data_IF_901449499555
#
_entry.id   IF_901449499555
#
_cell.length_a   1.000
_cell.length_b   1.000
_cell.length_c   1.000
_cell.angle_alpha   90.00
_cell.angle_beta   90.00
_cell.angle_gamma   90.00
#
_symmetry.space_group_name_H-M   'P 1'
#
loop_
_entity.id
_entity.type
_entity.pdbx_description
1 polymer ?
#
# COMPACT_ATOMS: atom_id res chain seq x y z
N UNK A 1 0.45 25.90 -7.38
CA UNK A 1 0.08 26.83 -8.80
C UNK A 1 0.85 27.14 -9.50
N UNK A 2 2.21 26.92 -9.96
CA UNK A 2 3.03 26.63 -10.99
C UNK A 2 2.96 25.66 -12.49
N UNK A 3 2.67 24.36 -11.11
CA UNK A 3 3.09 22.70 -12.03
C UNK A 3 1.40 22.37 -12.44
N UNK A 4 0.61 22.83 -12.51
CA UNK A 4 -0.68 22.86 -12.92
C UNK A 4 -0.57 23.34 -14.02
N UNK A 5 -0.41 24.73 -13.95
CA UNK A 5 0.06 25.49 -15.72
C UNK A 5 0.55 24.62 -16.50
N UNK A 6 2.09 24.15 -16.06
CA UNK A 6 2.80 23.67 -16.93
C UNK A 6 1.76 21.79 -17.66
N UNK A 7 1.02 21.52 -16.48
CA UNK A 7 0.42 20.25 -16.94
C UNK A 7 -0.65 20.32 -17.85
N UNK A 8 -1.31 21.53 -17.53
CA UNK A 8 -2.67 22.25 -18.51
C UNK A 8 -1.84 22.58 -19.88
N UNK A 9 -0.83 22.92 -19.78
CA UNK A 9 0.11 23.04 -21.48
C UNK A 9 0.44 21.76 -22.23
N UNK A 10 0.58 21.47 -21.30
CA UNK A 10 1.09 19.72 -21.79
C UNK A 10 0.09 19.11 -22.53
N UNK A 11 -0.83 19.14 -21.43
CA UNK A 11 -2.12 18.24 -22.23
C UNK A 11 -3.01 18.99 -23.64
N UNK A 12 -2.71 20.57 -23.75
CA UNK A 12 -3.26 21.05 -24.94
C UNK A 12 -2.43 21.12 -25.71
N UNK A 13 -1.20 20.69 -25.23
CA UNK A 13 -0.44 20.52 -26.48
C UNK A 13 -0.32 18.97 -27.40
N UNK A 14 -0.22 18.01 -26.37
CA UNK A 14 -0.56 16.97 -26.45
C UNK A 14 -1.57 16.44 -27.85
N UNK A 15 -2.65 17.16 -27.65
CA UNK A 15 -3.67 17.52 -29.03
C UNK A 15 -3.12 17.47 -30.04
N UNK A 16 -2.69 18.54 -30.42
CA UNK A 16 -1.36 19.07 -31.88
C UNK A 16 -0.26 18.26 -31.76
N UNK A 17 0.16 17.30 -31.56
CA UNK A 17 1.39 16.50 -31.53
C UNK A 17 0.84 15.00 -31.73
N UNK A 18 -0.60 14.52 -31.11
CA UNK A 18 -0.93 13.25 -31.07
C UNK A 18 -1.12 13.24 -32.35
N UNK A 19 -1.78 13.51 -33.36
CA UNK A 19 -1.53 13.02 -34.69
C UNK A 19 -0.13 13.20 -35.74
N UNK A 20 1.05 13.72 -35.44
CA UNK A 20 2.24 13.92 -35.94
C UNK A 20 3.16 12.71 -35.56
N UNK A 21 3.02 12.63 -33.82
CA UNK A 21 3.43 11.42 -33.18
C UNK A 21 2.80 10.00 -33.90
N UNK A 22 1.41 10.07 -34.02
CA UNK A 22 0.61 8.63 -35.26
C UNK A 22 1.60 8.45 -36.66
N UNK A 23 1.74 9.15 -37.23
CA UNK A 23 2.06 9.51 -38.53
C UNK A 23 3.41 8.94 -38.40
N UNK A 24 4.37 9.36 -37.36
CA UNK A 24 5.76 8.82 -37.18
C UNK A 24 5.57 7.29 -37.08
N UNK A 25 4.60 6.95 -35.87
CA UNK A 25 4.36 5.30 -35.97
C UNK A 25 3.90 4.79 -36.91
N UNK A 26 3.18 5.46 -37.78
CA UNK A 26 2.43 4.55 -39.07
C UNK A 26 3.69 4.21 -40.17
N UNK A 27 4.67 5.10 -40.25
CA UNK A 27 5.51 5.20 -40.47
C UNK A 27 6.61 4.68 -40.49
N UNK A 28 6.76 4.07 -39.64
CA UNK A 28 7.83 2.98 -38.73
C UNK A 28 7.25 1.60 -38.48
N UNK A 29 6.06 1.56 -38.70
CA UNK A 29 5.10 0.27 -38.17
C UNK A 29 5.36 -0.80 -38.72
N UNK A 30 5.72 -1.35 -39.76
CA UNK A 30 6.37 -1.97 -40.76
C UNK A 30 7.72 -2.58 -40.24
N UNK A 31 8.56 -1.87 -39.60
CA UNK A 31 9.98 -1.99 -39.61
C UNK A 31 10.50 -1.80 -38.09
N UNK A 32 11.07 -3.48 -37.37
CA UNK A 32 11.10 -3.36 -36.12
C UNK A 32 12.54 -3.79 -36.05
N UNK A 33 13.77 -3.30 -36.96
CA UNK A 33 15.09 -3.16 -37.05
C UNK A 33 15.27 -2.06 -35.78
N UNK A 34 16.06 -2.52 -35.23
CA UNK A 34 16.94 -1.83 -33.69
C UNK A 34 17.11 -0.05 -34.75
N UNK A 35 17.85 0.36 -35.73
CA UNK A 35 18.04 1.53 -35.94
C UNK A 35 16.62 2.14 -36.87
N UNK A 36 15.59 1.27 -36.97
CA UNK A 36 13.93 1.97 -37.82
C UNK A 36 13.28 2.37 -36.09
N UNK A 37 13.86 1.91 -35.21
CA UNK A 37 13.45 1.89 -33.50
C UNK A 37 14.16 3.69 -33.16
N UNK A 38 15.91 3.71 -33.59
CA UNK A 38 16.19 4.56 -33.12
C UNK A 38 15.53 6.01 -34.02
N UNK A 39 15.32 5.41 -35.59
CA UNK A 39 15.16 6.59 -36.48
C UNK A 39 13.40 6.87 -35.61
N UNK A 40 12.89 5.94 -35.48
CA UNK A 40 11.27 6.88 -35.27
C UNK A 40 11.42 7.57 -33.74
N UNK A 41 12.25 7.05 -32.93
CA UNK A 41 12.50 8.21 -31.45
C UNK A 41 13.12 9.63 -31.55
N UNK A 42 14.18 9.64 -32.75
CA UNK A 42 14.74 10.78 -32.61
C UNK A 42 13.49 11.68 -33.17
N UNK A 43 12.83 11.10 -34.59
CA UNK A 43 11.61 12.03 -35.30
C UNK A 43 10.54 12.11 -34.22
N UNK A 44 9.80 11.29 -33.13
CA UNK A 44 9.09 11.36 -31.97
C UNK A 44 9.55 12.39 -31.12
N UNK A 45 10.85 12.56 -30.89
CA UNK A 45 11.68 13.71 -29.95
C UNK A 45 12.10 15.12 -30.67
N UNK A 46 11.94 14.94 -31.88
CA UNK A 46 11.83 16.45 -32.66
C UNK A 46 10.93 16.78 -32.58
N UNK A 47 9.44 16.12 -32.48
CA UNK A 47 7.84 16.38 -32.31
C UNK A 47 8.18 17.45 -31.08
N UNK A 48 8.61 16.57 -30.08
CA UNK A 48 8.59 16.80 -29.00
C UNK A 48 8.95 18.45 -28.44
N UNK A 49 10.09 18.69 -29.37
CA UNK A 49 11.36 19.77 -28.90
C UNK A 49 10.15 20.93 -29.90
N UNK A 50 9.89 20.25 -31.05
CA UNK A 50 8.70 21.96 -31.73
C UNK A 50 7.90 21.56 -31.02
N UNK A 51 7.32 21.22 -30.11
CA UNK A 51 6.30 22.33 -29.19
C UNK A 51 6.72 22.38 -28.38
N UNK A 52 8.21 22.20 -27.44
CA UNK A 52 8.49 23.16 -26.54
C UNK A 52 8.19 21.80 -25.26
N UNK A 53 7.77 20.40 -25.25
CA UNK A 53 7.41 19.90 -24.54
C UNK A 53 8.50 18.71 -24.11
N UNK A 54 8.54 18.38 -23.19
CA UNK A 54 9.57 17.17 -22.73
C UNK A 54 8.58 16.09 -22.36
N UNK A 55 8.58 14.58 -23.13
CA UNK A 55 8.41 13.38 -22.40
C UNK A 55 8.84 12.93 -21.01
N UNK A 56 9.61 13.70 -20.86
CA UNK A 56 10.39 13.58 -19.09
C UNK A 56 9.44 14.44 -18.28
N UNK A 57 8.83 15.45 -18.62
CA UNK A 57 8.18 16.33 -17.57
C UNK A 57 7.01 15.88 -16.80
N UNK A 58 6.07 14.56 -17.26
CA UNK A 58 5.60 13.89 -17.10
C UNK A 58 5.77 12.52 -16.22
N UNK A 59 6.95 12.41 -16.34
CA UNK A 59 7.23 10.62 -15.32
C UNK A 59 8.29 11.43 -14.35
N UNK A 60 8.85 12.92 -14.60
CA UNK A 60 9.30 13.30 -13.04
C UNK A 60 8.52 14.43 -12.42
N UNK A 61 7.20 14.16 -12.56
CA UNK A 61 6.28 14.40 -11.58
C UNK A 61 5.37 13.19 -11.05
N UNK A 62 5.67 12.07 -11.66
CA UNK A 62 5.43 10.67 -10.90
C UNK A 62 6.15 11.01 -10.10
N UNK A 63 7.28 10.79 -10.20
CA UNK A 63 8.37 10.65 -9.07
C UNK A 63 9.19 11.74 -8.01
N UNK A 64 8.07 12.84 -8.67
CA UNK A 64 8.22 13.72 -7.26
C UNK A 64 7.10 13.79 -6.65
N UNK A 65 6.10 12.72 -6.56
CA UNK A 65 5.10 12.12 -6.24
C UNK A 65 4.96 10.62 -5.34
N UNK A 66 6.36 10.02 -5.88
CA UNK A 66 6.95 8.52 -5.34
C UNK A 66 7.23 9.07 -3.30
N UNK A 67 8.06 10.31 -3.11
CA UNK A 67 8.12 10.65 -1.77
C UNK A 67 7.10 10.23 -0.72
N UNK A 68 5.73 10.82 -1.13
CA UNK A 68 4.43 10.27 -0.59
C UNK A 68 3.89 9.27 -0.22
N UNK A 69 3.93 8.72 -1.78
CA UNK A 69 3.87 6.84 -1.69
C UNK A 69 4.58 5.84 -0.45
N UNK A 70 5.72 6.11 -0.94
CA UNK A 70 6.59 5.72 0.28
C UNK A 70 6.33 5.97 1.68
N UNK A 71 6.17 7.48 1.61
CA UNK A 71 5.68 7.51 3.47
C UNK A 71 4.26 6.69 3.59
N UNK A 72 3.54 7.29 3.13
CA UNK A 72 2.27 6.41 3.20
C UNK A 72 2.50 4.71 3.08
N UNK A 73 3.46 3.87 2.84
CA UNK A 73 3.31 2.85 2.66
C UNK A 73 3.77 2.58 3.92
N UNK A 74 4.81 3.32 4.45
CA UNK A 74 5.54 3.16 6.02
C UNK A 74 4.54 3.55 6.92
N UNK A 75 3.40 4.11 6.79
CA UNK A 75 2.68 4.40 7.84
C UNK A 75 1.75 2.84 7.97
N UNK A 76 1.05 2.73 6.79
CA UNK A 76 0.48 1.57 6.21
C UNK A 76 1.15 0.64 7.26
N UNK A 77 2.17 0.64 7.48
CA UNK A 77 3.18 -0.78 7.10
C UNK A 77 3.47 -0.87 9.53
N UNK A 78 3.47 0.27 9.64
CA UNK A 78 3.35 0.75 11.19
C UNK A 78 2.07 0.99 11.83
N UNK A 79 0.70 0.35 11.14
CA UNK A 79 -0.74 0.95 11.51
C UNK A 79 -0.71 1.32 12.87
N UNK A 80 -0.66 -0.07 13.67
CA UNK A 80 -0.64 -0.41 15.45
C UNK A 80 0.23 1.24 16.12
N UNK A 81 1.45 1.74 15.06
CA UNK A 81 2.25 2.28 16.62
C UNK A 81 1.37 3.91 16.42
N UNK A 82 0.41 3.75 15.06
CA UNK A 82 -0.08 5.39 14.90
C UNK A 82 -1.79 5.44 15.25
N UNK A 83 -2.38 4.53 14.58
CA UNK A 83 -3.66 4.16 14.97
C UNK A 83 -4.51 2.63 16.84
N UNK A 84 -4.27 3.57 17.53
CA UNK A 84 -4.86 2.80 18.78
C UNK A 84 -5.83 1.96 19.03
N UNK A 85 -7.28 1.75 18.14
CA UNK A 85 -7.58 0.87 18.24
C UNK A 85 -7.32 -0.26 17.70
N UNK A 86 -6.39 -0.12 16.49
CA UNK A 86 -5.39 -1.50 15.99
C UNK A 86 -4.33 -2.02 16.64
N UNK A 87 -3.47 -0.89 17.70
CA UNK A 87 -3.21 -1.15 18.89
C UNK A 87 -4.05 -2.29 19.57
N UNK A 88 -4.59 -1.68 19.99
CA UNK A 88 -5.60 -1.94 21.30
C UNK A 88 -6.21 -3.71 20.90
N UNK A 89 -6.39 -4.23 19.73
CA UNK A 89 -6.86 -5.33 19.23
C UNK A 89 -5.78 -6.35 19.01
N UNK A 90 -4.99 -6.25 19.76
CA UNK A 90 -3.61 -6.80 19.24
C UNK A 90 -3.29 -7.24 21.40
N UNK A 91 -3.67 -6.13 22.39
CA UNK A 91 -3.29 -6.56 23.64
C UNK A 91 -3.81 -7.70 24.34
N UNK A 92 -4.80 -8.08 24.14
CA UNK A 92 -4.80 -9.26 24.42
C UNK A 92 -4.54 -10.87 24.29
N UNK A 93 -4.15 -11.11 22.82
CA UNK A 93 -3.09 -12.23 22.40
C UNK A 93 -2.05 -11.48 23.13
N UNK A 94 -1.45 -10.86 22.82
CA UNK A 94 -0.26 -10.14 23.06
C UNK A 94 0.34 -10.93 24.60
N UNK A 95 -0.68 -9.84 25.78
CA UNK A 95 -0.29 -10.52 26.97
C UNK A 95 -0.27 -11.90 27.55
N UNK A 96 -1.27 -12.43 26.52
CA UNK A 96 -1.58 -14.13 27.14
C UNK A 96 -0.21 -14.68 26.24
N UNK A 97 0.33 -14.56 24.76
CA UNK A 97 1.58 -14.27 24.70
C UNK A 97 2.53 -14.73 25.53
N UNK A 98 3.26 -13.16 26.04
CA UNK A 98 3.69 -13.01 26.71
C UNK A 98 3.60 -14.01 28.14
N UNK A 99 2.47 -14.54 28.82
CA UNK A 99 2.34 -14.80 30.02
C UNK A 99 2.22 -17.04 29.66
N UNK A 100 2.25 -16.86 28.11
CA UNK A 100 2.66 -18.23 27.50
C UNK A 100 3.93 -18.66 27.61
N UNK A 101 4.46 -19.60 28.46
CA UNK A 101 6.00 -19.94 28.13
C UNK A 101 5.97 -20.53 26.77
N UNK A 102 7.10 -20.15 26.37
CA UNK A 102 7.55 -20.54 24.28
C UNK A 102 7.24 -19.62 23.59
N UNK A 103 5.67 -19.43 23.95
CA UNK A 103 4.59 -18.42 23.14
C UNK A 103 5.58 -17.27 22.40
N UNK A 104 6.33 -16.38 23.24
CA UNK A 104 7.57 -15.45 22.77
C UNK A 104 8.24 -15.53 21.76
N UNK A 105 8.95 -17.13 22.09
CA UNK A 105 9.93 -17.45 20.87
C UNK A 105 9.49 -18.19 20.05
N UNK A 106 8.18 -18.15 19.88
CA UNK A 106 7.27 -19.11 18.54
C UNK A 106 7.56 -17.44 17.75
N UNK A 107 7.04 -16.35 18.35
CA UNK A 107 6.76 -14.98 17.74
C UNK A 107 7.82 -13.93 17.39
N UNK A 108 9.06 -14.74 17.61
CA UNK A 108 10.46 -14.04 17.46
C UNK A 108 10.72 -14.63 16.08
N UNK A 109 10.20 -16.50 15.74
CA UNK A 109 10.56 -16.99 14.48
C UNK A 109 9.40 -16.93 13.26
N UNK A 110 8.25 -16.47 13.57
CA UNK A 110 7.04 -16.09 12.80
C UNK A 110 7.85 -15.56 11.16
N UNK A 111 7.49 -15.99 9.76
CA UNK A 111 7.79 -15.38 8.46
C UNK A 111 8.54 -13.82 8.60
N UNK A 112 7.90 -13.07 8.93
CA UNK A 112 8.30 -11.93 8.65
C UNK A 112 9.10 -11.22 10.03
N UNK A 113 9.60 -12.10 11.06
CA UNK A 113 9.53 -11.36 12.68
C UNK A 113 11.34 -11.37 12.21
N UNK A 114 12.06 -11.91 11.75
CA UNK A 114 13.68 -11.68 11.99
C UNK A 114 13.72 -9.94 11.13
N UNK A 115 12.69 -9.44 10.82
CA UNK A 115 13.24 -7.91 10.52
C UNK A 115 13.48 -7.13 12.03
N UNK A 116 12.84 -7.20 13.01
CA UNK A 116 12.83 -7.12 14.33
C UNK A 116 13.62 -7.65 15.48
N UNK A 117 14.49 -8.66 15.00
CA UNK A 117 15.57 -9.25 15.38
C UNK A 117 16.66 -7.94 16.27
N UNK A 118 16.74 -7.03 15.95
CA UNK A 118 17.25 -5.95 17.17
C UNK A 118 16.94 -5.85 18.48
N UNK A 119 15.32 -5.79 18.36
CA UNK A 119 14.26 -5.75 19.04
C UNK A 119 14.26 -6.57 20.37
N UNK A 120 14.30 -7.99 19.13
CA UNK A 120 14.86 -8.82 20.74
C UNK A 120 16.34 -9.05 21.29
N UNK A 121 16.86 -8.52 20.46
CA UNK A 121 18.55 -8.03 22.01
C UNK A 121 18.12 -7.44 22.84
N UNK A 122 17.39 -5.99 22.42
CA UNK A 122 17.15 -5.28 23.78
C UNK A 122 17.32 -5.42 24.87
N UNK A 123 17.92 -4.73 25.49
CA UNK A 123 17.63 -4.90 27.33
C UNK A 123 16.09 -4.36 27.46
N UNK A 124 15.80 -3.46 26.89
CA UNK A 124 14.19 -3.72 27.57
C UNK A 124 13.15 -4.55 26.94
N UNK A 125 13.67 -5.49 25.87
CA UNK A 125 13.02 -6.96 25.43
C UNK A 125 13.44 -7.76 26.69
N UNK A 126 14.72 -8.49 26.77
CA UNK A 126 14.96 -9.06 27.37
C UNK A 126 15.04 -8.88 29.16
N UNK A 127 15.13 -7.72 29.37
CA UNK A 127 14.76 -7.62 31.20
C UNK A 127 13.35 -7.46 31.25
N UNK A 128 11.86 -7.08 30.53
CA UNK A 128 10.71 -6.41 30.69
C UNK A 128 9.77 -8.35 30.36
N UNK A 129 9.28 -8.20 31.11
CA UNK A 129 7.62 -8.75 31.22
C UNK A 129 6.86 -8.53 31.04
N UNK A 130 5.64 -8.04 29.83
CA UNK A 130 4.82 -7.16 30.03
C UNK A 130 5.48 -5.70 30.33
N UNK A 131 6.35 -4.87 29.81
CA UNK A 131 7.40 -3.78 29.55
C UNK A 131 6.14 -3.39 28.21
N UNK A 132 5.89 -2.15 28.18
CA UNK A 132 5.45 -1.42 26.67
C UNK A 132 6.59 -1.80 25.20
N UNK A 133 7.80 -1.82 25.55
CA UNK A 133 8.75 -2.31 24.79
C UNK A 133 8.42 -3.47 24.06
N UNK A 134 8.07 -4.80 24.92
CA UNK A 134 7.97 -6.29 24.55
C UNK A 134 6.96 -5.88 24.08
N UNK A 135 5.32 -5.33 24.43
CA UNK A 135 4.30 -5.76 24.28
C UNK A 135 4.04 -4.58 22.68
N UNK A 136 5.24 -3.59 22.02
CA UNK A 136 4.71 -3.05 21.34
C UNK A 136 5.78 -4.08 20.18
N UNK A 137 7.07 -4.40 20.24
CA UNK A 137 7.66 -5.53 19.50
C UNK A 137 6.90 -6.65 19.29
N UNK A 138 6.14 -7.17 20.33
CA UNK A 138 5.43 -8.48 19.61
C UNK A 138 4.19 -7.96 18.95
N UNK A 139 3.50 -6.91 18.83
CA UNK A 139 2.13 -6.37 17.54
C UNK A 139 3.15 -5.71 16.64
N UNK A 140 4.19 -5.78 16.75
CA UNK A 140 4.92 -5.53 15.54
C UNK A 140 5.04 -6.58 14.61
N UNK A 141 5.43 -7.51 15.43
CA UNK A 141 5.56 -8.95 14.61
C UNK A 141 4.26 -9.27 14.26
N UNK A 142 3.21 -9.57 15.10
CA UNK A 142 1.75 -10.14 15.03
C UNK A 142 1.28 -9.28 13.66
N UNK A 143 1.19 -7.66 13.89
CA UNK A 143 0.87 -6.87 12.42
C UNK A 143 1.51 -7.36 11.25
N UNK A 144 2.38 -7.76 10.79
CA UNK A 144 3.14 -8.74 9.92
C UNK A 144 3.36 -10.22 9.52
N UNK A 145 2.37 -10.60 10.84
CA UNK A 145 1.94 -12.47 10.92
C UNK A 145 1.21 -12.82 9.21
N UNK A 146 1.25 -13.24 8.79
CA UNK A 146 0.45 -14.21 7.95
C UNK A 146 -0.73 -15.14 8.44
N UNK A 147 -1.61 -15.44 7.61
CA UNK A 147 -2.93 -16.39 7.83
C UNK A 147 -2.27 -17.28 8.52
N UNK A 148 -0.76 -18.16 7.55
CA UNK A 148 -0.24 -19.07 8.50
C UNK A 148 0.63 -18.44 9.42
N UNK A 149 1.14 -18.16 9.91
CA UNK A 149 1.90 -17.48 10.89
C UNK A 149 0.75 -17.86 12.22
N UNK A 150 -0.59 -17.18 11.89
CA UNK A 150 -1.48 -17.10 12.96
C UNK A 150 -2.07 -18.82 13.56
N UNK A 151 -2.51 -18.86 12.28
CA UNK A 151 -2.48 -20.42 12.58
C UNK A 151 -1.55 -21.53 13.48
N UNK A 152 -0.38 -21.21 12.77
CA UNK A 152 0.64 -22.00 13.74
C UNK A 152 0.55 -21.59 15.16
N UNK A 153 0.72 -20.44 15.82
CA UNK A 153 0.54 -20.46 16.94
C UNK A 153 -0.77 -20.94 17.48
N UNK A 154 -2.14 -20.76 16.85
CA UNK A 154 -3.22 -21.56 17.29
C UNK A 154 -3.16 -23.08 17.50
N UNK A 155 -1.95 -23.71 16.81
CA UNK A 155 -2.02 -25.11 16.64
C UNK A 155 -0.77 -25.25 17.80
N UNK A 156 0.07 -24.54 17.78
CA UNK A 156 1.34 -24.82 18.84
C UNK A 156 0.70 -24.37 20.38
N UNK A 157 -0.24 -23.76 20.41
CA UNK A 157 -1.34 -23.15 22.02
C UNK A 157 -2.16 -22.83 22.05
N UNK A 158 -2.94 -24.16 22.10
CA UNK A 158 -4.35 -24.16 21.76
C UNK A 158 -5.35 -23.25 22.93
N UNK A 159 -4.27 -22.96 24.04
CA UNK A 159 -4.94 -21.78 24.85
C UNK A 159 -5.23 -20.39 24.30
N UNK A 160 -4.18 -19.96 22.82
CA UNK A 160 -4.45 -18.40 22.52
C UNK A 160 -5.14 -18.24 21.12
N UNK A 161 -5.82 -19.64 20.83
CA UNK A 161 -6.63 -19.60 19.53
C UNK A 161 -7.81 -19.17 19.68
N UNK A 162 -8.19 -18.88 20.58
CA UNK A 162 -9.46 -17.75 20.97
C UNK A 162 -9.18 -16.39 20.58
N UNK A 163 -8.20 -15.57 21.26
CA UNK A 163 -7.29 -15.04 20.88
C UNK A 163 -7.13 -14.31 19.88
N UNK A 164 -6.26 -15.34 19.31
CA UNK A 164 -5.76 -15.38 17.72
C UNK A 164 -6.83 -14.98 17.06
N UNK A 165 -7.93 -15.75 17.13
CA UNK A 165 -9.35 -15.17 16.36
C UNK A 165 -9.94 -14.09 16.42
N UNK A 166 -10.03 -13.92 17.48
CA UNK A 166 -10.75 -12.33 18.05
C UNK A 166 -10.22 -11.18 17.54
N UNK A 167 -8.42 -11.35 17.23
CA UNK A 167 -7.30 -10.51 16.76
C UNK A 167 -7.66 -10.74 15.47
N UNK A 168 -7.53 -11.41 14.57
CA UNK A 168 -7.79 -11.79 13.09
C UNK A 168 -9.57 -11.19 12.79
N UNK A 169 -10.13 -11.48 13.90
CA UNK A 169 -11.66 -10.43 13.57
C UNK A 169 -11.86 -9.31 13.34
N UNK A 170 -10.99 -8.95 14.19
CA UNK A 170 -11.18 -7.04 14.55
C UNK A 170 -10.10 -6.59 13.63
N UNK A 171 -9.49 -6.95 13.23
CA UNK A 171 -8.10 -6.88 12.30
C UNK A 171 -9.34 -6.67 10.74
N UNK A 172 -9.73 -7.74 10.39
CA UNK A 172 -10.88 -7.80 9.72
C UNK A 172 -11.75 -6.74 9.53
N UNK A 173 -12.18 -6.78 10.88
CA UNK A 173 -13.13 -4.97 11.05
C UNK A 173 -12.85 -3.78 10.85
N UNK A 174 -11.41 -3.88 10.72
CA UNK A 174 -11.06 -2.50 10.65
C UNK A 174 -10.52 -2.90 8.87
N UNK A 175 -10.25 -3.66 8.24
CA UNK A 175 -10.25 -3.90 6.92
C UNK A 175 -11.95 -3.45 6.21
N UNK A 176 -12.72 -3.38 7.09
CA UNK A 176 -14.34 -3.36 6.86
C UNK A 176 -14.68 -1.75 6.91
N UNK A 177 -14.15 -0.83 6.03
CA UNK A 177 -14.91 0.44 6.60
C UNK A 177 -16.34 1.12 5.53
N UNK A 178 -16.81 1.18 6.48
CA UNK A 178 -18.19 1.40 6.47
C UNK A 178 -19.46 0.22 5.35
N UNK A 179 -19.16 -1.31 5.90
CA UNK A 179 -19.23 -2.28 5.81
C UNK A 179 -18.91 -2.34 3.99
N UNK A 180 -17.98 -2.09 4.01
CA UNK A 180 -16.82 -2.19 2.72
C UNK A 180 -15.55 -2.67 3.18
N UNK A 181 -15.15 -4.15 2.26
CA UNK A 181 -13.51 -4.14 2.51
C UNK A 181 -13.03 -3.62 1.70
N UNK A 182 -12.04 -2.61 2.15
CA UNK A 182 -11.13 -1.71 2.03
C UNK A 182 -10.26 -2.93 0.77
N UNK A 183 -9.71 -3.88 1.86
CA UNK A 183 -8.78 -4.89 1.12
C UNK A 183 -9.16 -5.45 -0.09
N UNK A 184 -10.52 -5.02 -0.79
CA UNK A 184 -10.61 -5.69 -2.01
C UNK A 184 -10.63 -4.54 -3.09
N UNK A 185 -10.81 -5.40 -4.39
CA UNK A 185 -10.43 -4.49 -5.60
C UNK A 185 -11.28 -3.15 -5.25
N UNK A 186 -10.93 -2.34 -6.11
CA UNK A 186 -11.98 -1.14 -6.47
C UNK A 186 -12.80 -1.27 -6.82
N UNK A 187 -12.84 -1.76 -8.00
CA UNK A 187 -13.98 -2.67 -9.16
C UNK A 187 -15.07 -3.43 -8.11
N UNK A 188 -14.78 -4.70 -7.47
CA UNK A 188 -15.58 -5.44 -6.54
C UNK A 188 -15.88 -4.56 -5.36
N UNK A 189 -14.85 -3.67 -4.71
CA UNK A 189 -15.85 -2.72 -3.61
C UNK A 189 -17.24 -1.77 -4.16
N UNK A 190 -16.87 -1.75 -5.68
CA UNK A 190 -18.06 -0.95 -6.16
C UNK A 190 -19.56 -1.68 -6.50
N UNK A 191 -19.20 -2.92 -6.93
CA UNK A 191 -20.17 -3.68 -6.87
C UNK A 191 -20.46 -4.66 -5.88
N UNK A 192 -19.82 -5.10 -4.52
CA UNK A 192 -20.43 -5.50 -3.60
C UNK A 192 -20.78 -3.86 -2.70
N UNK A 193 -20.81 -2.44 -2.95
CA UNK A 193 -21.35 -1.72 -2.13
C UNK A 193 -22.69 -1.08 -2.69
N UNK A 194 -22.51 -1.82 -4.37
CA UNK A 194 -24.15 -1.84 -5.08
C UNK A 194 -25.06 -2.53 -4.31
N UNK A 195 -24.68 -4.41 -4.25
CA UNK A 195 -25.57 -5.10 -3.77
C UNK A 195 -25.78 -4.95 -2.10
N UNK A 196 -24.86 -4.31 -1.39
CA UNK A 196 -25.45 -4.38 -0.07
C UNK A 196 -26.15 -3.03 0.07
N UNK A 197 -26.34 -2.17 -1.00
CA UNK A 197 -27.14 -0.67 -0.85
C UNK A 197 -26.29 0.27 -0.42
N UNK A 198 -25.07 0.49 0.08
CA UNK A 198 -24.42 1.12 0.83
C UNK A 198 -24.06 2.57 -0.68
N UNK A 199 -25.31 2.92 -1.40
CA UNK A 199 -24.89 3.47 -2.37
C UNK A 199 -24.44 5.50 -2.63
N UNK A 200 -24.92 5.83 -1.18
CA UNK A 200 -24.50 7.21 -0.80
C UNK A 200 -22.60 7.32 -0.66
N UNK A 201 -22.14 6.70 -0.52
CA UNK A 201 -20.65 5.86 0.01
C UNK A 201 -19.88 5.70 -1.62
N UNK A 202 -20.92 5.12 -2.78
CA UNK A 202 -20.22 4.71 -3.74
C UNK A 202 -20.25 6.43 -4.76
N UNK A 203 -21.34 7.14 -4.40
CA UNK A 203 -21.84 8.47 -4.62
C UNK A 203 -20.65 9.56 -4.54
N UNK A 204 -20.74 9.46 -2.93
CA UNK A 204 -19.61 10.49 -2.41
C UNK A 204 -17.75 9.93 -3.22
N UNK A 205 -17.41 8.65 -3.03
CA UNK A 205 -16.18 8.67 -3.90
C UNK A 205 -16.00 9.14 -4.92
N UNK A 206 -17.03 8.68 -5.83
CA UNK A 206 -17.09 9.22 -7.47
C UNK A 206 -16.86 10.57 -7.20
N UNK A 207 -17.46 11.54 -6.55
CA UNK A 207 -17.72 12.80 -6.25
C UNK A 207 -16.22 13.58 -6.02
N UNK A 208 -15.46 12.67 -5.27
CA UNK A 208 -14.32 13.62 -4.56
C UNK A 208 -13.80 13.62 -5.40
N UNK A 209 -13.15 13.10 -6.89
CA UNK A 209 -12.22 13.67 -7.56
C UNK A 209 -12.74 14.89 -8.45
N UNK A 210 -14.13 14.58 -8.71
CA UNK A 210 -15.20 15.91 -9.32
C UNK A 210 -14.95 17.21 -8.35
N UNK A 211 -15.35 17.22 -6.91
CA UNK A 211 -15.14 18.16 -6.01
C UNK A 211 -13.54 18.82 -5.74
N UNK A 212 -12.80 17.78 -5.81
CA UNK A 212 -11.06 17.90 -5.71
C UNK A 212 -10.15 19.10 -6.94
N UNK A 213 -11.52 19.19 -8.05
CA UNK A 213 -10.88 19.54 -9.27
C UNK A 213 -11.58 20.95 -9.26
#
# INVERSE_FOLDING_TARGET
MPLTIKQQKFSKLSAKMNPEIQAIQAKYKNRKDQDAQLAQNQEIQAVYAKYGVSPTGSCLYMLIQMPILFALYRVIYAIPAYVGRVKEAFFPLVDNIIDTAGATELVQNLSNSAMYSKQFTNSGFVAGTHSEYVQNTIIDCLNKASTADFASISEKFPSLAADVTNTVSKLEEYNNFLGLNIGNSPSYVLKEAWANGAWLLVIGAIAIPVLSA
#
